data_IF_499463976165
#
_entry.id   IF_499463976165
#
_cell.length_a   1.000
_cell.length_b   1.000
_cell.length_c   1.000
_cell.angle_alpha   90.00
_cell.angle_beta   90.00
_cell.angle_gamma   90.00
#
_symmetry.space_group_name_H-M   'P 1'
#
loop_
_entity.id
_entity.type
_entity.pdbx_description
1 polymer ?
#
# COMPACT_ATOMS: atom_id res chain seq x y z
N UNK A 1 2.77 -2.80 9.62
CA UNK A 1 3.18 -4.27 8.93
C UNK A 1 4.78 -4.41 8.25
N UNK A 2 5.16 -5.89 8.51
CA UNK A 2 6.29 -5.98 7.92
C UNK A 2 6.20 -7.03 6.85
N UNK A 3 7.60 -7.14 6.25
CA UNK A 3 7.82 -8.54 5.30
C UNK A 3 7.11 -9.57 6.00
N UNK A 4 6.48 -10.25 5.13
CA UNK A 4 5.96 -11.64 4.84
C UNK A 4 6.98 -12.24 4.02
N UNK A 5 6.85 -12.54 2.75
CA UNK A 5 7.85 -13.05 1.51
C UNK A 5 7.77 -11.78 0.67
N UNK A 6 9.36 -12.38 -0.29
CA UNK A 6 9.16 -11.90 -1.22
C UNK A 6 10.76 -11.35 -1.90
N UNK A 7 10.84 -10.35 -3.20
CA UNK A 7 11.97 -9.82 -3.21
C UNK A 7 12.54 -8.81 -2.14
N UNK A 8 12.36 -8.54 -1.05
CA UNK A 8 12.87 -7.39 -0.39
C UNK A 8 13.66 -8.28 0.51
N UNK A 9 14.76 -7.43 0.55
CA UNK A 9 15.02 -7.49 2.06
C UNK A 9 14.58 -6.52 3.51
N UNK A 10 14.30 -5.59 3.59
CA UNK A 10 13.57 -5.25 4.17
C UNK A 10 12.01 -4.53 3.29
N UNK A 11 10.98 -4.97 3.54
CA UNK A 11 9.24 -4.24 3.47
C UNK A 11 9.23 -3.80 5.00
N UNK A 12 8.82 -2.37 5.29
CA UNK A 12 7.96 -2.13 6.73
C UNK A 12 7.47 -1.06 6.04
N UNK A 13 6.01 -0.58 6.78
CA UNK A 13 4.93 0.14 6.48
C UNK A 13 3.65 0.08 7.41
N UNK A 14 2.83 0.79 6.73
CA UNK A 14 1.95 1.56 8.18
C UNK A 14 1.00 2.23 7.20
N UNK A 15 -0.79 1.82 7.71
CA UNK A 15 -1.51 2.41 7.15
C UNK A 15 -1.75 3.95 8.60
N UNK A 16 -2.22 5.06 7.88
CA UNK A 16 -2.78 5.82 8.53
C UNK A 16 -3.69 6.25 8.08
N UNK A 17 -4.68 6.85 9.05
CA UNK A 17 -6.23 6.90 8.87
C UNK A 17 -6.40 8.75 9.51
N UNK A 18 -6.63 9.55 8.23
CA UNK A 18 -7.48 10.81 9.60
C UNK A 18 -8.41 10.74 8.88
N UNK A 19 -9.36 11.25 9.76
CA UNK A 19 -10.55 11.41 9.66
C UNK A 19 -10.57 13.14 8.83
N UNK A 20 -11.46 13.61 8.38
CA UNK A 20 -11.81 14.35 7.62
C UNK A 20 -13.09 14.84 7.51
N UNK A 21 -14.23 13.81 8.12
CA UNK A 21 -15.05 14.48 8.15
C UNK A 21 -16.19 13.44 8.73
N UNK A 22 -17.69 13.58 9.18
CA UNK A 22 -17.94 12.34 9.70
C UNK A 22 -18.21 10.79 8.67
N UNK A 23 -18.62 11.30 7.52
CA UNK A 23 -18.52 10.36 6.16
C UNK A 23 -17.22 10.18 5.18
N UNK A 24 -15.91 11.00 5.48
CA UNK A 24 -14.55 10.71 4.84
C UNK A 24 -13.57 10.55 5.92
N UNK A 25 -12.90 9.96 5.26
CA UNK A 25 -11.12 9.97 6.15
C UNK A 25 -10.36 10.38 4.54
N UNK A 26 -8.99 10.75 4.72
CA UNK A 26 -7.51 10.62 3.78
C UNK A 26 -7.18 9.33 4.63
N UNK A 27 -6.74 8.24 3.33
CA UNK A 27 -6.36 6.88 3.52
C UNK A 27 -4.89 7.48 2.89
N UNK A 28 -3.67 6.49 3.64
CA UNK A 28 -2.24 7.22 3.73
C UNK A 28 -1.64 5.74 3.84
N UNK A 29 -0.85 5.10 3.03
CA UNK A 29 0.16 3.97 3.00
C UNK A 29 1.47 4.82 3.11
N UNK A 30 2.14 4.37 4.20
CA UNK A 30 3.58 4.78 4.49
C UNK A 30 4.83 3.40 4.18
N UNK A 31 5.41 3.21 3.34
CA UNK A 31 6.29 1.83 2.62
C UNK A 31 8.18 2.16 2.96
N UNK A 32 8.33 1.58 3.70
CA UNK A 32 9.63 1.72 3.81
C UNK A 32 10.69 0.68 3.09
N UNK A 33 11.17 -0.06 2.19
CA UNK A 33 11.82 -1.16 1.71
C UNK A 33 13.56 -1.04 1.32
N UNK A 34 13.51 -2.06 1.22
CA UNK A 34 15.43 -2.38 0.54
C UNK A 34 14.94 -3.83 -0.17
N UNK A 35 15.73 -3.86 -1.48
CA UNK A 35 15.46 -5.00 -2.28
C UNK A 35 16.52 -5.28 -2.13
N UNK A 36 16.46 -7.39 -2.40
CA UNK A 36 17.40 -7.70 -1.54
C UNK A 36 18.73 -8.10 -2.98
N UNK A 37 18.55 -8.09 -4.32
CA UNK A 37 19.25 -7.92 -5.18
C UNK A 37 19.11 -6.48 -6.14
N UNK A 38 20.27 -5.88 -6.42
CA UNK A 38 20.38 -4.60 -7.32
C UNK A 38 19.59 -4.91 -8.47
N UNK A 39 18.05 -5.40 -9.06
CA UNK A 39 17.04 -5.14 -9.39
C UNK A 39 16.61 -3.17 -9.76
N UNK A 40 17.63 -2.82 -10.33
CA UNK A 40 17.32 -1.48 -10.42
C UNK A 40 15.95 -1.19 -11.04
N UNK A 41 15.53 -0.05 -10.34
CA UNK A 41 14.90 1.38 -10.98
C UNK A 41 13.67 1.42 -12.11
N UNK A 42 14.12 0.72 -13.28
CA UNK A 42 13.03 0.20 -14.41
C UNK A 42 12.04 -0.77 -13.76
N UNK A 43 12.46 -1.80 -13.17
CA UNK A 43 11.01 -2.29 -13.05
C UNK A 43 9.91 -2.18 -11.90
N UNK A 44 10.84 -0.99 -10.82
CA UNK A 44 10.65 -0.55 -9.57
C UNK A 44 9.02 0.39 -10.20
N UNK A 45 9.48 1.67 -11.08
CA UNK A 45 8.59 2.13 -11.37
C UNK A 45 6.83 1.98 -11.78
N UNK A 46 7.14 0.88 -12.21
CA UNK A 46 6.05 -0.21 -12.91
C UNK A 46 5.15 -0.75 -11.46
N UNK A 47 5.91 -1.61 -10.96
CA UNK A 47 5.71 -2.38 -9.79
C UNK A 47 4.98 -1.61 -8.88
N UNK A 48 5.52 -0.14 -8.32
CA UNK A 48 4.94 0.71 -7.26
C UNK A 48 3.41 1.09 -7.66
N UNK A 49 3.70 1.33 -9.13
CA UNK A 49 2.06 2.11 -9.55
C UNK A 49 1.15 0.68 -9.50
N UNK A 50 1.50 -0.21 -9.76
CA UNK A 50 0.52 -1.75 -9.68
C UNK A 50 0.16 -1.96 -8.51
N UNK A 51 1.07 -1.84 -6.93
CA UNK A 51 1.12 -1.83 -5.64
C UNK A 51 0.20 -0.63 -5.34
N UNK A 52 0.67 0.56 -5.60
CA UNK A 52 -0.41 1.33 -4.60
C UNK A 52 -1.79 1.52 -5.28
N UNK A 53 -2.30 1.07 -6.59
CA UNK A 53 -3.62 0.91 -7.25
C UNK A 53 -4.33 -0.43 -6.80
N UNK A 54 -3.31 -1.75 -6.40
CA UNK A 54 -3.63 -2.95 -5.77
C UNK A 54 -4.66 -2.40 -4.42
N UNK A 55 -3.40 -1.86 -3.51
CA UNK A 55 -3.61 -1.41 -2.34
C UNK A 55 -4.75 -0.49 -2.34
N UNK A 56 -5.26 0.53 -2.60
CA UNK A 56 -6.19 1.58 -2.90
C UNK A 56 -7.26 0.70 -3.07
N UNK A 57 -7.54 -0.10 -4.22
CA UNK A 57 -8.56 -1.08 -4.96
C UNK A 57 -8.99 -1.92 -3.36
N UNK A 58 -7.97 -2.57 -2.93
CA UNK A 58 -8.57 -3.60 -1.82
C UNK A 58 -9.07 -2.77 -1.10
N UNK A 59 -8.43 -1.64 -0.26
CA UNK A 59 -9.58 -0.85 0.22
C UNK A 59 -10.47 -0.30 0.10
N UNK A 60 -10.88 0.67 -0.98
CA UNK A 60 -12.12 0.40 -1.66
C UNK A 60 -13.01 -0.58 -1.64
N UNK A 61 -12.70 -1.93 -1.76
CA UNK A 61 -13.43 -3.16 -1.86
C UNK A 61 -14.16 -3.43 -0.83
N UNK A 62 -13.18 -3.15 0.25
CA UNK A 62 -13.68 -3.58 1.78
C UNK A 62 -14.34 -3.01 2.29
N UNK A 63 -14.15 -1.48 2.14
CA UNK A 63 -14.92 -0.55 2.37
C UNK A 63 -16.31 -0.40 1.85
N UNK A 64 -16.54 -1.09 0.80
CA UNK A 64 -18.21 -1.53 0.20
C UNK A 64 -17.96 -2.68 0.75
N UNK A 65 -17.89 -4.00 1.07
CA UNK A 65 -18.14 -4.66 2.05
C UNK A 65 -18.91 -4.25 2.96
N UNK A 66 -18.01 -3.88 3.87
CA UNK A 66 -18.33 -3.18 5.21
C UNK A 66 -19.45 -1.70 5.43
N UNK A 67 -19.56 -1.02 4.60
CA UNK A 67 -20.46 0.03 4.78
C UNK A 67 -21.43 0.26 3.42
N UNK A 68 -21.16 -0.74 2.36
CA UNK A 68 -22.25 -0.65 1.41
C UNK A 68 -22.72 0.57 0.31
N UNK A 69 -20.79 1.18 0.24
CA UNK A 69 -21.11 2.36 -0.76
C UNK A 69 -21.36 1.99 -2.52
#
# INVERSE_FOLDING_TARGET
MQLVDGPFKKLVGGWTFTELDASACKVELNLDFEFANGLMDAAFGKVFRDLTNNMMGAFTSRAKEIYGF
#
